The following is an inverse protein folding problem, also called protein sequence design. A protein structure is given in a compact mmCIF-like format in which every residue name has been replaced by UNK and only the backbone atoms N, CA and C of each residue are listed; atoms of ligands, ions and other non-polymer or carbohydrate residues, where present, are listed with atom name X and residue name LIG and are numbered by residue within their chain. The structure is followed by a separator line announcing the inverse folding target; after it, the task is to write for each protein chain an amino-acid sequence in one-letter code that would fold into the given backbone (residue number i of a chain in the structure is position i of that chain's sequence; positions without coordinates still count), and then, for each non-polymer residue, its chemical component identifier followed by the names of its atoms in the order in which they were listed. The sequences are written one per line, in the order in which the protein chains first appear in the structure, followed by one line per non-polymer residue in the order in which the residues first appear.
data_IF_665651745289
#
_entry.id   IF_665651745289
#
_cell.length_a   1.000
_cell.length_b   1.000
_cell.length_c   1.000
_cell.angle_alpha   90.00
_cell.angle_beta   90.00
_cell.angle_gamma   90.00
#
_symmetry.space_group_name_H-M   'P 1'
#
loop_
_entity.id
_entity.type
_entity.pdbx_description
1 polymer ?
#
# COMPACT_ATOMS: atom_id res chain seq x y z
N UNK A 1 -17.90 5.23 8.81
CA UNK A 1 -17.66 4.90 9.93
C UNK A 1 -18.70 5.79 10.71
N UNK A 2 -19.59 6.46 9.64
CA UNK A 2 -20.42 7.75 10.74
C UNK A 2 -21.41 6.84 10.64
N UNK A 3 -21.86 5.65 10.98
CA UNK A 3 -22.74 4.81 11.24
C UNK A 3 -22.64 3.54 12.63
N UNK A 4 -21.23 3.71 13.06
CA UNK A 4 -20.84 2.74 13.86
C UNK A 4 -21.19 3.81 15.16
N UNK A 5 -21.20 3.24 16.25
CA UNK A 5 -21.44 4.26 17.41
C UNK A 5 -20.45 3.91 18.58
N UNK A 6 -20.25 4.39 19.47
CA UNK A 6 -19.12 4.46 20.73
C UNK A 6 -19.45 2.98 21.24
N UNK A 7 -20.30 2.69 21.28
CA UNK A 7 -21.26 1.17 22.46
C UNK A 7 -20.84 -0.10 21.49
N UNK A 8 -20.75 0.51 20.24
CA UNK A 8 -19.94 -0.82 19.48
C UNK A 8 -18.61 -1.29 19.11
N UNK A 9 -18.17 0.19 18.99
CA UNK A 9 -16.66 -0.30 19.21
C UNK A 9 -16.01 -0.99 20.63
N UNK A 10 -16.32 0.24 21.64
CA UNK A 10 -15.82 -0.58 22.84
C UNK A 10 -15.84 -1.78 22.99
N UNK A 11 -17.09 -2.72 22.56
CA UNK A 11 -16.97 -3.90 22.36
C UNK A 11 -16.16 -4.97 22.24
N UNK A 12 -15.17 -4.64 20.98
CA UNK A 12 -14.23 -4.62 20.13
C UNK A 12 -12.75 -4.31 20.81
N UNK A 13 -12.74 -3.40 21.62
CA UNK A 13 -11.38 -2.86 21.75
C UNK A 13 -11.50 -2.46 23.29
N UNK A 14 -10.22 -3.64 23.90
CA UNK A 14 -10.24 -4.04 24.92
C UNK A 14 -8.83 -3.07 25.53
N UNK A 15 -8.84 -3.14 26.96
CA UNK A 15 -7.85 -2.32 27.99
C UNK A 15 -6.37 -2.60 27.36
N UNK A 16 -6.03 -3.67 26.71
CA UNK A 16 -4.65 -4.81 26.67
C UNK A 16 -4.38 -3.60 25.13
N UNK A 17 -5.52 -3.13 24.19
CA UNK A 17 -5.70 -2.67 23.53
C UNK A 17 -5.16 -1.36 23.25
N UNK A 18 -5.77 -0.56 24.34
CA UNK A 18 -5.92 0.55 24.69
C UNK A 18 -3.99 1.05 25.22
N UNK A 19 -3.61 0.32 26.66
CA UNK A 19 -2.80 -0.02 27.12
C UNK A 19 -1.22 0.02 25.85
N UNK A 20 -1.40 -1.24 25.24
CA UNK A 20 -0.42 -0.78 23.77
C UNK A 20 0.13 0.07 23.21
N UNK A 21 -1.31 0.53 22.83
CA UNK A 21 -1.03 2.06 21.76
C UNK A 21 -0.62 3.30 22.77
N UNK A 22 -0.76 3.71 24.16
CA UNK A 22 -0.11 4.62 25.05
C UNK A 22 1.05 4.15 24.76
N UNK A 23 1.34 3.02 25.62
CA UNK A 23 3.10 2.75 25.53
C UNK A 23 3.38 2.43 23.67
N UNK A 24 2.97 2.23 23.11
CA UNK A 24 3.91 2.48 22.00
C UNK A 24 3.51 4.04 21.09
N UNK A 25 2.89 5.22 21.95
CA UNK A 25 2.82 6.19 21.96
C UNK A 25 4.27 7.19 22.79
N UNK A 26 4.71 6.48 23.63
CA UNK A 26 5.85 7.18 24.62
C UNK A 26 6.44 6.71 23.79
N UNK A 27 7.13 5.66 22.63
CA UNK A 27 7.83 5.31 21.91
C UNK A 27 7.99 5.58 20.42
N UNK A 28 7.00 6.82 20.42
CA UNK A 28 6.72 7.34 18.98
C UNK A 28 7.98 7.62 18.20
N UNK A 29 9.13 7.83 18.41
CA UNK A 29 10.59 8.03 17.73
C UNK A 29 10.71 6.95 17.01
N UNK A 30 10.64 5.63 17.21
CA UNK A 30 10.89 4.50 16.57
C UNK A 30 10.09 4.14 15.46
N UNK A 31 8.58 4.84 15.45
CA UNK A 31 7.75 4.81 14.13
C UNK A 31 8.58 5.77 13.62
N UNK A 32 8.83 7.13 13.85
CA UNK A 32 9.10 8.12 13.49
C UNK A 32 10.63 7.85 12.34
N UNK A 33 11.46 6.94 12.68
CA UNK A 33 12.59 6.71 12.12
C UNK A 33 12.21 5.63 11.28
N UNK A 34 11.15 4.62 11.53
CA UNK A 34 11.18 3.67 10.09
C UNK A 34 10.33 4.25 9.54
N UNK A 35 9.45 5.85 9.27
CA UNK A 35 8.87 6.15 8.48
C UNK A 35 10.32 7.09 7.59
N UNK A 36 10.93 7.97 8.66
CA UNK A 36 12.08 8.65 7.56
C UNK A 36 12.82 7.71 6.75
N UNK A 37 13.16 6.27 7.08
CA UNK A 37 13.94 5.40 6.48
C UNK A 37 13.10 4.57 5.26
N UNK A 38 11.78 4.44 5.40
CA UNK A 38 11.14 3.92 4.21
C UNK A 38 10.85 5.39 3.60
N UNK A 39 10.84 6.60 3.67
CA UNK A 39 10.35 7.64 2.51
C UNK A 39 11.69 7.44 1.68
N UNK A 40 13.26 7.48 2.86
CA UNK A 40 14.53 7.52 1.57
C UNK A 40 14.69 6.99 1.12
N UNK A 41 14.05 4.92 1.22
CA UNK A 41 14.80 3.95 0.93
C UNK A 41 13.41 4.30 -0.72
N UNK A 42 12.37 4.30 -0.63
CA UNK A 42 11.19 4.49 -1.24
C UNK A 42 11.88 5.85 -2.30
N UNK A 43 12.23 7.00 -2.13
CA UNK A 43 12.99 8.13 -2.61
C UNK A 43 13.78 7.16 -3.73
N UNK A 44 14.75 6.76 -3.22
CA UNK A 44 16.07 5.83 -3.79
C UNK A 44 15.95 5.11 -4.43
N UNK A 45 14.85 4.31 -4.12
CA UNK A 45 14.15 3.00 -5.43
C UNK A 45 13.70 3.60 -6.61
N UNK A 46 13.13 4.75 -6.53
CA UNK A 46 12.42 5.88 -7.42
C UNK A 46 13.31 6.48 -8.44
N UNK A 47 14.21 6.74 -7.88
CA UNK A 47 15.62 7.26 -8.58
C UNK A 47 15.95 6.81 -9.97
N UNK A 48 15.75 5.77 -10.51
CA UNK A 48 16.29 4.78 -11.62
C UNK A 48 14.86 5.77 -13.02
N UNK A 49 13.29 6.28 -12.23
CA UNK A 49 12.68 7.03 -13.25
C UNK A 49 13.63 7.94 -14.16
N UNK A 50 14.27 8.52 -12.82
CA UNK A 50 14.92 10.31 -13.51
C UNK A 50 15.11 10.14 -15.32
N UNK A 51 16.06 9.16 -15.14
CA UNK A 51 16.64 8.99 -16.40
C UNK A 51 15.96 8.84 -17.82
N UNK A 52 14.64 8.65 -16.94
CA UNK A 52 13.92 8.33 -18.08
C UNK A 52 12.48 9.45 -18.28
N UNK A 53 12.23 9.56 -17.15
CA UNK A 53 11.00 10.63 -17.03
C UNK A 53 11.07 11.31 -15.88
N UNK A 54 11.60 12.37 -16.16
CA UNK A 54 12.70 13.43 -15.33
C UNK A 54 11.38 14.26 -14.64
N UNK A 55 10.18 14.35 -14.91
CA UNK A 55 8.92 15.04 -14.58
C UNK A 55 7.95 14.23 -13.73
N UNK A 56 7.75 13.26 -14.02
CA UNK A 56 7.45 11.76 -13.24
C UNK A 56 8.29 11.74 -11.84
N UNK A 57 9.18 10.97 -11.80
CA UNK A 57 9.98 11.91 -10.64
C UNK A 57 10.07 12.61 -9.81
N UNK A 58 9.97 13.85 -9.98
CA UNK A 58 9.59 14.98 -9.43
C UNK A 58 8.53 14.85 -8.63
N UNK A 59 7.66 14.82 -9.48
CA UNK A 59 5.84 14.59 -8.84
C UNK A 59 6.04 13.43 -7.90
N UNK A 60 6.75 12.49 -7.90
CA UNK A 60 7.17 11.19 -7.20
C UNK A 60 7.50 11.77 -5.61
N UNK A 61 8.60 12.35 -5.73
CA UNK A 61 9.31 12.54 -4.49
C UNK A 61 8.54 13.90 -3.66
N UNK A 62 8.00 14.95 -4.54
CA UNK A 62 7.16 15.78 -4.04
C UNK A 62 6.13 15.31 -3.34
N UNK A 63 5.36 14.39 -3.56
CA UNK A 63 4.46 13.17 -3.03
C UNK A 63 5.13 13.03 -1.40
N UNK A 64 5.93 11.95 -1.59
CA UNK A 64 7.02 11.39 -0.79
C UNK A 64 7.47 12.31 0.32
N UNK A 65 8.11 13.46 -0.17
CA UNK A 65 8.08 15.04 0.88
C UNK A 65 6.99 15.10 1.65
N UNK A 66 5.78 15.50 0.44
CA UNK A 66 4.28 15.69 1.25
C UNK A 66 3.95 14.76 2.27
N UNK A 67 3.78 13.78 2.28
CA UNK A 67 3.77 12.30 3.35
C UNK A 67 4.60 12.46 4.59
N UNK A 68 5.63 12.56 4.26
CA UNK A 68 6.78 13.03 5.55
C UNK A 68 6.76 13.99 6.09
N UNK A 69 6.53 15.11 6.10
CA UNK A 69 6.09 16.49 6.22
C UNK A 69 5.02 16.40 7.29
N UNK A 70 3.58 15.50 6.38
CA UNK A 70 2.46 15.42 7.51
C UNK A 70 2.57 14.97 8.48
N UNK A 71 3.23 13.13 8.11
CA UNK A 71 3.68 12.53 9.02
C UNK A 71 4.61 12.55 10.07
N UNK A 72 5.40 13.67 10.34
CA UNK A 72 6.17 14.44 11.61
C UNK A 72 5.27 15.22 12.19
N UNK A 73 4.42 16.05 11.22
CA UNK A 73 3.65 16.83 11.92
C UNK A 73 2.82 16.47 12.98
N UNK A 74 2.02 14.55 13.14
CA UNK A 74 1.18 14.38 13.77
C UNK A 74 1.84 14.14 15.28
N UNK A 75 0.84 14.05 15.98
CA UNK A 75 1.07 14.64 17.71
C UNK A 75 1.50 12.58 17.63
N UNK A 76 1.91 12.03 18.89
CA UNK A 76 2.68 10.69 19.47
C UNK A 76 1.73 9.51 18.92
N UNK A 77 0.29 9.95 19.79
CA UNK A 77 -0.80 9.17 19.27
C UNK A 77 -1.14 8.59 17.71
N UNK A 78 -1.48 10.01 16.70
CA UNK A 78 -1.64 10.01 15.48
C UNK A 78 -0.62 9.03 14.99
N UNK A 79 0.83 9.23 15.19
CA UNK A 79 2.27 8.92 14.65
C UNK A 79 1.70 6.96 14.41
N UNK A 80 1.17 6.46 15.85
CA UNK A 80 0.84 5.22 16.12
C UNK A 80 -0.18 4.66 15.44
N UNK A 81 -0.93 5.35 15.44
CA UNK A 81 -2.42 4.79 14.95
C UNK A 81 -2.17 4.84 13.22
N UNK A 82 -1.50 5.84 12.75
CA UNK A 82 -1.33 6.00 11.30
C UNK A 82 -0.30 5.45 10.55
N UNK A 83 0.48 4.73 11.51
CA UNK A 83 1.87 4.70 11.04
C UNK A 83 1.63 3.48 9.69
N UNK A 84 0.73 2.46 9.71
CA UNK A 84 0.49 1.43 8.84
C UNK A 84 0.01 2.08 7.51
N UNK A 85 -0.67 3.21 7.68
CA UNK A 85 -1.44 3.66 6.36
C UNK A 85 -0.08 4.29 6.00
N UNK A 86 0.17 5.74 6.83
CA UNK A 86 1.49 6.03 6.01
C UNK A 86 2.65 5.40 5.39
N UNK A 87 3.25 4.22 6.11
CA UNK A 87 4.02 3.41 5.71
C UNK A 87 3.35 2.84 4.45
N UNK A 88 1.88 2.38 4.10
CA UNK A 88 1.84 1.90 2.51
C UNK A 88 1.68 2.63 1.99
N UNK A 89 1.24 4.22 2.09
CA UNK A 89 1.35 4.77 1.00
C UNK A 89 2.72 5.19 0.36
N UNK A 90 3.63 5.38 1.71
CA UNK A 90 5.05 5.85 1.08
C UNK A 90 5.76 4.48 0.14
N UNK A 91 5.83 3.58 0.45
CA UNK A 91 5.84 1.89 0.02
C UNK A 91 5.77 2.08 -1.70
N UNK A 92 4.31 2.21 -1.37
CA UNK A 92 3.55 1.98 -2.41
C UNK A 92 3.50 3.11 -3.55
N UNK A 93 3.91 4.18 -3.02
CA UNK A 93 4.55 5.70 -4.07
C UNK A 93 6.07 5.06 -4.55
N UNK A 94 6.54 4.96 -3.70
CA UNK A 94 7.92 3.99 -4.22
C UNK A 94 7.80 2.98 -5.59
N UNK A 95 7.46 1.75 -5.14
CA UNK A 95 6.71 1.23 -6.45
C UNK A 95 6.37 1.57 -7.48
N UNK A 96 4.94 2.18 -6.99
CA UNK A 96 4.27 2.74 -8.88
C UNK A 96 5.37 3.43 -9.43
N UNK A 97 6.05 4.41 -9.24
CA UNK A 97 7.21 5.25 -9.02
C UNK A 97 8.46 4.26 -10.22
N UNK A 98 8.85 4.10 -9.02
CA UNK A 98 10.14 2.55 -9.65
C UNK A 98 9.44 1.54 -11.15
N UNK A 99 8.58 1.27 -11.24
CA UNK A 99 8.21 0.04 -12.26
C UNK A 99 7.98 1.21 -13.63
N UNK A 100 7.74 2.39 -13.37
CA UNK A 100 7.96 3.27 -14.51
C UNK A 100 8.65 3.04 -15.63
N UNK A 101 9.50 3.04 -15.09
CA UNK A 101 11.38 2.70 -15.94
C UNK A 101 10.97 1.54 -16.96
N UNK A 102 10.52 0.38 -16.60
CA UNK A 102 10.01 -0.58 -17.49
C UNK A 102 8.90 -0.61 -18.75
N UNK A 103 8.32 0.88 -18.30
CA UNK A 103 7.51 1.61 -19.34
C UNK A 103 8.08 2.63 -20.35
N UNK A 104 9.57 2.32 -20.58
CA UNK A 104 10.11 3.48 -20.99
C UNK A 104 10.07 3.18 -23.17
N UNK A 105 9.81 4.29 -23.60
CA UNK A 105 8.97 3.66 -25.23
C UNK A 105 10.10 5.06 -25.83
N UNK A 106 11.16 5.14 -26.20
CA UNK A 106 12.03 5.59 -26.86
C UNK A 106 11.56 6.74 -28.02
N UNK A 107 9.65 6.78 -28.50
CA UNK A 107 8.78 6.86 -29.20
C UNK A 107 7.74 7.99 -28.80
N UNK A 108 8.05 7.75 -27.57
CA UNK A 108 6.71 8.20 -26.99
C UNK A 108 7.26 9.86 -25.77
N UNK A 109 6.79 10.97 -26.97
CA UNK A 109 7.53 12.09 -26.60
C UNK A 109 6.23 13.15 -25.21
N UNK A 110 5.09 12.10 -25.13
CA UNK A 110 4.01 12.68 -24.47
C UNK A 110 4.04 11.71 -22.90
N UNK A 111 4.45 10.47 -22.70
CA UNK A 111 4.93 9.89 -21.59
C UNK A 111 3.63 9.46 -21.27
N UNK A 112 2.74 9.26 -21.97
CA UNK A 112 0.92 9.00 -21.60
C UNK A 112 1.04 7.73 -21.21
N UNK A 113 2.07 6.50 -21.33
CA UNK A 113 1.43 5.33 -21.23
C UNK A 113 2.13 5.14 -19.82
N UNK A 114 3.34 6.18 -19.62
CA UNK A 114 3.71 6.09 -17.63
C UNK A 114 2.42 6.31 -16.99
N UNK A 115 1.80 7.76 -17.48
CA UNK A 115 0.78 8.32 -16.74
C UNK A 115 -0.62 7.78 -16.53
N UNK A 116 -1.07 6.56 -17.33
CA UNK A 116 -2.01 6.05 -17.67
C UNK A 116 -1.98 4.67 -16.52
N UNK A 117 -0.67 4.25 -16.54
CA UNK A 117 0.14 3.42 -15.55
C UNK A 117 -0.08 3.84 -14.58
N UNK A 118 0.17 5.01 -13.81
CA UNK A 118 0.45 5.31 -12.65
C UNK A 118 -1.15 5.53 -12.19
N UNK A 119 -2.10 6.06 -13.21
CA UNK A 119 -3.19 6.35 -12.62
C UNK A 119 -3.87 4.94 -12.32
N UNK A 120 -4.40 4.16 -13.04
CA UNK A 120 -4.53 3.03 -12.83
C UNK A 120 -4.06 1.77 -11.71
N UNK A 121 -2.66 2.37 -11.23
CA UNK A 121 -2.12 1.41 -10.42
C UNK A 121 -2.46 2.49 -8.85
N UNK A 122 -2.56 3.42 -8.24
CA UNK A 122 -2.97 4.27 -7.82
C UNK A 122 -4.66 4.03 -7.44
N UNK A 123 -5.47 3.97 -8.74
CA UNK A 123 -7.25 3.69 -8.55
C UNK A 123 -7.03 2.37 -7.59
N UNK A 124 -6.31 1.23 -8.18
CA UNK A 124 -6.38 -0.18 -8.21
C UNK A 124 -6.00 -0.59 -7.18
N UNK A 125 -5.20 0.12 -6.46
CA UNK A 125 -4.67 -0.26 -5.12
C UNK A 125 -5.24 0.27 -3.98
N UNK A 126 -5.78 1.63 -4.16
CA UNK A 126 -6.45 2.25 -3.47
C UNK A 126 -8.06 1.76 -3.49
N UNK A 127 -8.83 0.84 -4.41
CA UNK A 127 -9.76 0.61 -4.40
C UNK A 127 -9.60 -1.11 -3.67
N UNK A 128 -8.64 -1.40 -4.00
CA UNK A 128 -8.22 -2.67 -3.03
C UNK A 128 -8.55 -2.90 -1.63
N UNK A 129 -7.96 -1.87 -1.20
CA UNK A 129 -7.37 -1.19 0.75
C UNK A 129 -9.09 -0.90 1.09
N UNK A 130 -9.45 0.16 0.33
CA UNK A 130 -11.08 0.37 0.44
C UNK A 130 -11.81 -0.47 0.28
N UNK A 131 -12.18 -1.43 -0.40
CA UNK A 131 -12.70 -3.01 -0.63
C UNK A 131 -12.71 -3.36 0.48
N UNK A 132 -11.33 -4.13 0.61
CA UNK A 132 -10.76 -4.62 1.95
C UNK A 132 -11.58 -4.17 3.29
N UNK A 133 -11.68 -3.21 3.85
CA UNK A 133 -11.77 -2.02 5.02
C UNK A 133 -13.10 -2.26 4.83
N UNK A 134 -13.74 -1.76 4.09
CA UNK A 134 -15.46 -0.90 3.76
C UNK A 134 -16.11 -2.84 4.11
N UNK A 135 -15.34 -3.85 3.45
CA UNK A 135 -16.35 -4.97 4.13
C UNK A 135 -15.83 -5.91 5.43
N UNK A 136 -14.54 -5.37 5.76
CA UNK A 136 -14.62 -5.89 7.48
C UNK A 136 -15.42 -5.07 8.03
N UNK A 137 -15.73 -4.10 8.31
CA UNK A 137 -16.65 -3.12 8.86
C UNK A 137 -17.89 -3.55 8.20
N UNK A 138 -18.62 -3.65 7.31
CA UNK A 138 -20.08 -4.43 7.11
C UNK A 138 -19.58 -5.78 7.93
N UNK A 139 -18.89 -6.41 7.84
CA UNK A 139 -18.92 -8.01 8.23
C UNK A 139 -19.04 -7.78 10.02
N UNK A 140 -18.53 -7.15 10.74
CA UNK A 140 -18.38 -6.70 11.98
C UNK A 140 -19.16 -6.27 12.85
N UNK A 141 -19.70 -5.04 12.12
CA UNK A 141 -20.49 -4.19 12.57
C UNK A 141 -21.86 -4.37 12.46
N UNK A 142 -22.39 -5.36 11.33
CA UNK A 142 -23.80 -5.67 10.58
C UNK A 142 -24.02 -4.97 9.85
N UNK A 143 -23.30 -3.75 9.66
CA UNK A 143 -23.84 -2.44 8.67
C UNK A 143 -24.27 -2.87 7.17
N UNK A 144 -25.80 -3.51 7.36
CA UNK A 144 -26.78 -3.95 6.56
C UNK A 144 -26.00 -5.15 5.74
N UNK A 145 -27.34 -5.90 5.78
CA UNK A 145 -27.28 -7.05 4.74
C UNK A 145 -27.39 -6.80 3.74
N UNK A 146 -26.17 -7.12 2.98
CA UNK A 146 -26.57 -7.31 1.48
C UNK A 146 -25.41 -8.21 1.16
N UNK A 147 -26.21 -9.12 0.02
CA UNK A 147 -24.78 -9.90 -0.72
C UNK A 147 -23.77 -10.00 -0.73
N UNK A 148 -23.20 -8.37 -0.81
CA UNK A 148 -22.00 -8.41 -1.07
C UNK A 148 -21.03 -8.69 0.11
N UNK A 149 -21.31 -8.87 1.46
CA UNK A 149 -20.46 -9.07 2.56
C UNK A 149 -19.83 -10.11 1.83
N UNK A 150 -20.55 -11.36 2.12
CA UNK A 150 -20.08 -12.93 1.47
C UNK A 150 -19.25 -13.12 0.54
N UNK A 151 -19.31 -12.50 -0.46
CA UNK A 151 -18.75 -12.23 -1.55
C UNK A 151 -17.61 -11.09 -1.49
N UNK A 152 -17.60 -10.49 -0.52
CA UNK A 152 -16.31 -9.54 0.23
C UNK A 152 -15.26 -10.31 0.56
N UNK A 153 -15.63 -10.81 1.64
CA UNK A 153 -14.49 -11.75 2.47
C UNK A 153 -13.53 -12.86 1.77
N UNK A 154 -14.76 -13.71 0.47
CA UNK A 154 -13.79 -14.64 -0.44
C UNK A 154 -13.16 -13.50 -1.17
N UNK A 155 -13.40 -12.39 -1.77
CA UNK A 155 -12.83 -11.75 -2.69
C UNK A 155 -11.13 -11.02 -1.86
N UNK A 156 -11.37 -10.63 -0.40
CA UNK A 156 -10.52 -9.95 0.07
C UNK A 156 -9.59 -11.15 0.32
N UNK A 157 -9.56 -12.74 0.73
CA UNK A 157 -9.09 -13.55 0.91
C UNK A 157 -8.53 -13.98 -0.42
N UNK A 158 -9.11 -14.25 -1.71
CA UNK A 158 -8.70 -14.86 -2.53
C UNK A 158 -7.60 -13.79 -3.32
N UNK A 159 -7.87 -12.27 -3.10
CA UNK A 159 -6.82 -11.50 -3.47
C UNK A 159 -5.20 -11.20 -2.81
N UNK A 160 -5.37 -11.70 -1.48
CA UNK A 160 -4.40 -11.67 -0.77
C UNK A 160 -3.40 -13.39 -0.86
N UNK A 161 -4.01 -14.22 -1.30
CA UNK A 161 -4.30 -15.44 -1.73
C UNK A 161 -3.42 -15.55 -3.08
N UNK A 162 -4.06 -14.78 -4.14
CA UNK A 162 -3.29 -14.74 -6.04
C UNK A 162 -2.34 -13.56 -5.52
N UNK A 163 -2.23 -12.67 -4.96
CA UNK A 163 -0.87 -12.19 -4.58
C UNK A 163 0.13 -12.69 -4.05
N UNK A 164 -0.20 -13.93 -2.88
CA UNK A 164 0.82 -14.47 -2.34
C UNK A 164 1.68 -16.06 -3.27
N UNK A 165 0.50 -16.11 -4.28
CA UNK A 165 0.90 -17.06 -5.51
C UNK A 165 1.39 -16.27 -6.61
N UNK A 166 1.25 -15.25 -6.65
CA UNK A 166 2.39 -14.27 -7.51
C UNK A 166 3.75 -13.59 -7.17
N UNK A 167 3.71 -13.72 -5.96
CA UNK A 167 5.54 -13.11 -5.61
C UNK A 167 6.23 -14.97 -5.44
N UNK A 168 5.47 -16.33 -4.98
CA UNK A 168 5.83 -17.38 -5.48
C UNK A 168 6.49 -17.62 -6.74
N UNK A 169 5.56 -17.12 -7.47
CA UNK A 169 6.02 -17.67 -9.59
C UNK A 169 7.09 -16.21 -9.45
N UNK A 170 6.96 -15.49 -9.40
CA UNK A 170 8.24 -14.44 -9.25
C UNK A 170 10.00 -15.16 -8.82
N UNK A 171 9.42 -15.54 -7.88
CA UNK A 171 10.90 -15.88 -7.34
C UNK A 171 10.71 -17.27 -7.98
N UNK A 172 10.30 -17.97 -8.35
CA UNK A 172 10.65 -19.26 -9.12
C UNK A 172 11.24 -19.07 -10.18
N UNK A 173 10.49 -18.16 -11.01
CA UNK A 173 10.80 -17.43 -11.73
C UNK A 173 12.38 -17.29 -12.17
N UNK A 174 12.52 -16.09 -11.35
CA UNK A 174 13.97 -15.61 -11.08
C UNK A 174 14.94 -16.62 -10.76
N UNK A 175 14.63 -17.52 -9.96
CA UNK A 175 15.84 -18.79 -9.64
C UNK A 175 15.78 -19.51 -10.88
N UNK A 176 14.92 -19.98 -11.83
CA UNK A 176 15.23 -21.05 -12.87
C UNK A 176 15.70 -19.75 -13.95
N UNK A 177 15.20 -18.67 -13.89
CA UNK A 177 16.41 -17.71 -15.09
C UNK A 177 17.75 -18.06 -14.83
N UNK A 178 18.36 -17.85 -13.23
CA UNK A 178 19.33 -17.71 -12.64
C UNK A 178 20.23 -19.19 -12.94
N UNK A 179 19.52 -20.03 -12.79
CA UNK A 179 19.71 -21.75 -12.69
C UNK A 179 20.22 -21.91 -14.15
N UNK A 180 19.54 -21.49 -15.22
CA UNK A 180 19.66 -22.27 -16.58
C UNK A 180 18.70 -21.17 -17.31
N UNK A 181 19.95 -21.16 -17.95
CA UNK A 181 20.16 -19.85 -18.91
C UNK A 181 20.02 -19.92 -20.85
N UNK A 182 20.00 -21.58 -20.34
CA UNK A 182 19.97 -22.27 -22.07
C UNK A 182 18.70 -21.78 -22.84
N UNK A 183 17.67 -21.58 -22.05
CA UNK A 183 16.55 -21.31 -23.12
C UNK A 183 16.60 -20.02 -23.73
N UNK A 184 17.38 -18.98 -23.34
CA UNK A 184 17.45 -17.38 -23.80
C UNK A 184 18.65 -17.08 -25.01
N UNK A 185 19.03 -18.38 -24.84
CA UNK A 185 20.22 -17.91 -26.09
C UNK A 185 20.41 -18.88 -27.31
N UNK A 186 18.70 -19.72 -27.22
CA UNK A 186 18.44 -19.65 -29.20
C UNK A 186 17.53 -19.19 -29.25
N UNK A 187 16.92 -18.10 -28.52
CA UNK A 187 16.11 -16.79 -29.09
C UNK A 187 16.13 -16.07 -30.18
N UNK A 188 16.51 -16.08 -31.37
CA UNK A 188 16.57 -15.16 -32.10
C UNK A 188 15.74 -14.31 -32.24
N UNK A 189 15.48 -13.06 -31.63
CA UNK A 189 14.38 -11.86 -31.47
C UNK A 189 14.82 -11.42 -32.30
N UNK A 190 14.54 -11.42 -33.90
CA UNK A 190 14.82 -10.43 -35.22
C UNK A 190 13.33 -9.65 -34.90
N UNK A 191 13.73 -8.25 -34.56
CA UNK A 191 12.54 -7.33 -34.59
C UNK A 191 12.09 -6.72 -36.04
N UNK A 192 12.68 -7.22 -36.60
CA UNK A 192 11.74 -7.12 -38.35
C UNK A 192 10.53 -7.30 -38.71
N UNK A 193 9.63 -7.87 -37.99
CA UNK A 193 8.66 -8.97 -38.56
C UNK A 193 7.80 -9.66 -37.16
N UNK A 194 7.99 -8.87 -35.96
CA UNK A 194 7.11 -9.48 -34.32
C UNK A 194 5.46 -8.84 -35.28
N UNK A 195 4.95 -10.05 -35.03
CA UNK A 195 3.55 -9.82 -35.35
C UNK A 195 2.97 -9.17 -34.19
N UNK A 196 1.68 -9.06 -34.60
CA UNK A 196 0.75 -8.09 -33.80
C UNK A 196 0.41 -8.85 -32.60
N UNK A 197 0.37 -10.39 -32.90
CA UNK A 197 0.02 -11.19 -31.50
C UNK A 197 1.30 -11.45 -30.52
N UNK A 198 2.27 -11.48 -31.09
CA UNK A 198 3.42 -11.45 -29.75
C UNK A 198 3.68 -10.20 -29.41
N UNK A 199 3.14 -8.87 -30.13
CA UNK A 199 3.25 -7.51 -29.36
C UNK A 199 2.28 -7.45 -28.21
N UNK A 200 1.34 -8.07 -28.73
CA UNK A 200 0.02 -8.33 -27.61
C UNK A 200 0.35 -9.49 -26.55
N UNK A 201 1.18 -10.07 -26.74
CA UNK A 201 1.65 -11.46 -25.52
C UNK A 201 2.28 -11.04 -24.53
N UNK A 202 3.67 -10.14 -25.58
CA UNK A 202 4.45 -9.61 -24.55
C UNK A 202 4.44 -8.67 -23.87
N UNK A 203 3.46 -7.43 -24.61
CA UNK A 203 3.33 -5.93 -23.97
C UNK A 203 2.14 -6.28 -22.63
N UNK A 204 1.36 -7.15 -22.79
CA UNK A 204 0.02 -7.61 -22.01
C UNK A 204 0.80 -8.18 -20.69
N UNK A 205 1.34 -9.13 -20.91
CA UNK A 205 2.16 -9.97 -19.84
C UNK A 205 3.28 -8.99 -19.22
N UNK A 206 3.76 -7.83 -19.93
CA UNK A 206 4.58 -7.35 -18.88
C UNK A 206 3.89 -6.30 -18.08
N UNK A 207 2.34 -5.70 -18.90
CA UNK A 207 1.40 -4.82 -18.31
C UNK A 207 0.66 -5.60 -17.03
N UNK A 208 0.56 -7.13 -17.09
CA UNK A 208 0.01 -7.87 -15.90
C UNK A 208 1.38 -7.68 -14.84
N UNK A 209 2.39 -8.22 -15.30
CA UNK A 209 3.41 -8.50 -14.39
C UNK A 209 3.25 -7.14 -13.66
N UNK A 210 3.44 -5.66 -14.39
CA UNK A 210 3.77 -4.77 -13.41
C UNK A 210 2.75 -4.03 -12.66
N UNK A 211 1.27 -4.34 -13.12
CA UNK A 211 -0.22 -4.48 -11.99
C UNK A 211 -0.06 -5.12 -10.80
N UNK A 212 0.30 -6.51 -11.38
CA UNK A 212 0.81 -7.60 -10.48
C UNK A 212 2.14 -6.78 -9.06
N UNK A 213 3.14 -6.53 -9.39
CA UNK A 213 3.78 -5.92 -8.63
C UNK A 213 3.39 -4.74 -7.85
N UNK A 214 2.67 -3.68 -8.22
CA UNK A 214 2.15 -2.84 -8.03
C UNK A 214 1.33 -2.90 -7.02
N UNK A 215 0.52 -4.11 -7.07
CA UNK A 215 -0.20 -4.50 -5.99
C UNK A 215 0.52 -5.14 -4.67
N UNK A 216 1.78 -5.61 -4.41
CA UNK A 216 2.26 -6.28 -3.51
C UNK A 216 2.27 -5.50 -1.98
N UNK A 217 2.56 -4.25 -2.10
CA UNK A 217 2.54 -3.28 -1.11
C UNK A 217 0.84 -3.62 -0.34
N UNK A 218 0.24 -3.64 -1.14
CA UNK A 218 -1.41 -3.95 -0.48
C UNK A 218 -1.18 -4.94 0.75
N UNK A 219 -0.15 -6.00 0.30
CA UNK A 219 -0.23 -6.93 1.75
C UNK A 219 0.33 -6.08 3.07
N UNK A 220 1.24 -5.75 3.07
CA UNK A 220 1.52 -4.38 4.61
C UNK A 220 0.09 -4.53 5.17
N UNK A 221 -1.06 -4.04 4.24
CA UNK A 221 -1.99 -3.87 5.15
C UNK A 221 -3.43 -5.11 5.71
N UNK A 222 -3.50 -4.62 6.97
CA UNK A 222 -4.17 -5.67 7.63
C UNK A 222 -5.11 -5.09 7.75
N UNK A 223 -6.18 -4.81 7.24
CA UNK A 223 -7.79 -4.15 7.48
C UNK A 223 -8.47 -4.22 8.74
N UNK A 224 -8.43 -5.44 9.66
CA UNK A 224 -8.41 -4.96 11.33
C UNK A 224 -7.87 -4.17 12.31
N UNK A 225 -6.19 -4.32 11.73
CA UNK A 225 -5.93 -3.32 12.18
C UNK A 225 -5.87 -1.63 11.87
N UNK A 226 -6.40 -1.70 10.73
CA UNK A 226 -6.65 -0.02 9.80
C UNK A 226 -8.24 0.38 10.77
N UNK A 227 -9.18 -0.86 10.87
CA UNK A 227 -10.55 -0.45 10.95
C UNK A 227 -10.68 -0.01 12.73
N UNK A 228 -9.63 -1.05 13.43
CA UNK A 228 -9.15 -1.15 15.20
C UNK A 228 -8.48 0.31 15.45
N UNK A 229 -7.74 0.78 14.70
CA UNK A 229 -7.12 2.09 15.08
C UNK A 229 -7.69 3.38 14.69
N UNK A 230 -8.54 3.61 13.14
CA UNK A 230 -9.49 4.09 13.02
C UNK A 230 -10.86 4.64 13.74
N UNK A 231 -11.10 3.66 14.37
CA UNK A 231 -12.01 3.82 15.66
C UNK A 231 -11.54 4.44 17.14
N UNK A 232 -10.34 3.78 17.26
CA UNK A 232 -9.64 4.73 18.23
C UNK A 232 -9.42 5.79 18.35
N UNK A 233 -9.06 6.43 17.09
CA UNK A 233 -8.89 7.87 16.68
C UNK A 233 -10.03 8.49 16.68
N UNK A 234 -11.17 7.30 15.97
CA UNK A 234 -12.26 8.28 16.21
C UNK A 234 -13.07 9.00 17.29
N UNK A 235 -12.78 7.88 18.42
CA UNK A 235 -13.33 8.09 19.41
C UNK A 235 -12.36 8.03 20.33
N UNK A 236 -11.32 8.69 20.16
CA UNK A 236 -10.09 9.02 21.24
C UNK A 236 -10.60 9.58 22.31
N UNK A 237 -10.97 10.97 22.64
CA UNK A 237 -11.56 11.34 24.05
C UNK A 237 -12.61 10.39 24.93
N UNK A 238 -13.28 9.82 23.81
CA UNK A 238 -13.92 8.74 24.69
C UNK A 238 -13.19 7.67 25.19
N UNK A 239 -12.57 6.50 24.48
CA UNK A 239 -11.61 5.73 25.43
C UNK A 239 -10.32 6.55 26.35
N UNK A 240 -10.14 7.54 25.77
CA UNK A 240 -8.87 8.10 27.34
C UNK A 240 -9.80 8.74 28.01
N UNK A 241 -10.92 9.22 28.42
CA UNK A 241 -12.19 9.55 29.95
C UNK A 241 -12.31 7.98 30.35
N UNK A 242 -12.68 7.04 29.60
CA UNK A 242 -12.85 5.95 29.68
C UNK A 242 -12.20 4.91 30.90
N UNK A 243 -10.90 5.33 29.93
CA UNK A 243 -9.41 4.05 30.47
C UNK A 243 -8.80 5.05 31.80
N UNK A 244 -9.22 6.41 32.23
CA UNK A 244 -8.86 7.31 33.02
C UNK A 244 -7.02 8.19 32.69
N UNK A 245 -6.55 7.87 31.38
CA UNK A 245 -5.85 8.59 30.55
C UNK A 245 -5.87 9.95 30.69
N UNK A 246 -4.68 10.77 31.27
CA UNK A 246 -4.07 12.26 31.41
C UNK A 246 -4.07 12.61 29.76
N UNK A 247 -4.59 13.78 29.50
CA UNK A 247 -4.13 13.89 27.55
C UNK A 247 -2.70 13.83 28.03
N UNK A 248 -1.73 14.04 28.43
CA UNK A 248 -0.57 13.96 28.36
C UNK A 248 0.25 12.73 28.15
N UNK A 249 -0.32 11.46 29.08
CA UNK A 249 -0.61 10.57 28.74
C UNK A 249 -0.39 10.04 27.34
N UNK A 250 -1.65 10.17 27.04
CA UNK A 250 -2.41 9.80 25.49
C UNK A 250 -1.98 10.51 24.73
N UNK A 251 -1.78 11.64 24.23
CA UNK A 251 -1.16 12.32 23.28
C UNK A 251 0.43 12.81 23.14
N UNK A 252 1.15 12.58 24.28
CA UNK A 252 2.16 12.90 24.93
C UNK A 252 2.23 14.10 24.88
N UNK A 253 3.57 14.95 25.19
CA UNK A 253 4.05 16.12 25.35
C UNK A 253 4.24 16.79 23.79
N UNK A 254 3.50 17.68 23.60
CA UNK A 254 3.78 17.90 22.15
C UNK A 254 4.28 19.26 22.51
#
# INVERSE_FOLDING_TARGET
MHKIAFAEAEKDIYLDDIETIVTMSSNSSSYTNKIIFSSLFSALISFPSLNYYWGISMVSLSILFFLLIKYLTLNNFQKVVNYNTYLYMIVQTGVIFFLTVFLYIKKDTYHIVPIIYITISYMLSLFIVYFKTSNLLRAKYNLGHSKWSKKSELFATKTSKLLGIFVILIVLGTIIYRINRWWLLNVDITFESVSITEYILWGGGLIFLLIGLTLLPTLLIKPENIVKYKLIEKYAEDFREKYDYSKKEWYGDN
#
